data_IF_140670426048
#
_entry.id   IF_140670426048
#
_cell.length_a   1.000
_cell.length_b   1.000
_cell.length_c   1.000
_cell.angle_alpha   90.00
_cell.angle_beta   90.00
_cell.angle_gamma   90.00
#
_symmetry.space_group_name_H-M   'P 1'
#
loop_
_entity.id
_entity.type
_entity.pdbx_description
1 polymer ?
#
# COMPACT_ATOMS: atom_id res chain seq x y z
N UNK A 1 -3.66 11.36 10.64
CA UNK A 1 -4.60 10.54 9.93
C UNK A 1 -4.75 9.38 10.60
N UNK A 2 -6.27 8.81 10.30
CA UNK A 2 -7.25 8.02 11.01
C UNK A 2 -7.61 6.87 10.99
N UNK A 3 -7.12 5.39 10.70
CA UNK A 3 -8.08 4.45 10.66
C UNK A 3 -8.68 3.88 11.65
N UNK A 4 -10.14 3.62 11.36
CA UNK A 4 -11.71 3.09 12.25
C UNK A 4 -11.56 1.79 11.67
N UNK A 5 -11.32 1.21 12.20
CA UNK A 5 -11.78 -0.34 12.78
C UNK A 5 -12.79 -1.01 13.52
N UNK A 6 -13.94 -1.30 12.81
CA UNK A 6 -14.58 -1.76 13.48
C UNK A 6 -15.26 -2.79 13.71
N UNK A 7 -15.64 -3.45 14.17
CA UNK A 7 -16.05 -4.90 14.59
C UNK A 7 -17.62 -4.62 15.28
N UNK A 8 -18.25 -5.89 16.00
CA UNK A 8 -19.72 -6.16 16.29
C UNK A 8 -19.67 -5.56 17.50
N UNK A 9 -18.77 -5.61 18.72
CA UNK A 9 -18.29 -5.40 19.67
C UNK A 9 -17.75 -4.02 20.40
N UNK A 10 -16.55 -3.63 19.59
CA UNK A 10 -16.19 -2.30 19.72
C UNK A 10 -15.68 -1.66 18.80
N UNK A 11 -15.58 -0.34 18.31
CA UNK A 11 -15.17 1.19 17.49
C UNK A 11 -13.67 1.22 18.13
N UNK A 12 -12.16 1.12 17.35
CA UNK A 12 -11.49 1.62 17.36
C UNK A 12 -10.73 2.17 16.69
N UNK A 13 -9.96 3.76 17.14
CA UNK A 13 -9.36 4.27 15.81
C UNK A 13 -7.71 4.05 16.56
N UNK A 14 -7.57 4.28 15.23
CA UNK A 14 -5.46 4.18 15.06
C UNK A 14 -5.22 5.30 14.88
N UNK A 15 -4.51 5.84 15.00
CA UNK A 15 -3.73 7.21 14.98
C UNK A 15 -2.36 7.23 13.97
N UNK A 16 -2.35 7.76 13.26
CA UNK A 16 -1.12 7.54 12.30
C UNK A 16 -0.01 9.32 11.91
N UNK A 17 0.62 9.51 12.21
CA UNK A 17 1.92 10.78 12.00
C UNK A 17 1.07 11.30 10.52
N UNK A 18 1.52 10.66 9.59
CA UNK A 18 1.35 11.16 7.94
C UNK A 18 0.67 10.10 7.48
N UNK A 19 0.54 10.18 5.86
CA UNK A 19 -0.54 9.67 5.42
C UNK A 19 0.41 8.01 5.09
N UNK A 20 1.87 8.56 4.54
CA UNK A 20 2.64 7.30 4.56
C UNK A 20 2.42 6.08 5.88
N UNK A 21 2.47 6.03 7.01
CA UNK A 21 2.06 5.67 7.89
C UNK A 21 0.44 4.62 7.70
N UNK A 22 -0.21 5.52 7.74
CA UNK A 22 -1.86 5.21 7.52
C UNK A 22 -1.82 4.12 6.36
N UNK A 23 -1.31 4.33 5.01
CA UNK A 23 -1.50 3.55 3.78
C UNK A 23 -0.85 2.40 4.06
N UNK A 24 0.65 2.46 4.59
CA UNK A 24 1.31 0.86 4.87
C UNK A 24 0.79 0.22 6.23
N UNK A 25 -0.38 0.94 6.68
CA UNK A 25 -0.82 0.21 8.19
C UNK A 25 -1.97 -0.90 7.29
N UNK A 26 -2.49 0.03 6.38
CA UNK A 26 -4.06 -0.41 5.61
C UNK A 26 -3.38 -1.92 4.50
N UNK A 27 -2.39 -1.34 4.07
CA UNK A 27 -1.69 -2.55 3.03
C UNK A 27 -1.76 -3.89 4.31
N UNK A 28 -0.83 -3.59 5.14
CA UNK A 28 -0.41 -4.50 6.13
C UNK A 28 -1.95 -5.43 6.90
N UNK A 29 -2.61 -4.46 7.08
CA UNK A 29 -3.79 -5.41 7.76
C UNK A 29 -5.11 -6.19 6.14
N UNK A 30 -4.38 -5.77 5.54
CA UNK A 30 -5.08 -6.70 4.28
C UNK A 30 -4.54 -7.80 4.23
N UNK A 31 -3.08 -8.05 4.73
CA UNK A 31 -2.44 -9.35 4.07
C UNK A 31 -3.04 -10.26 5.29
N UNK A 32 -3.46 -11.83 5.11
CA UNK A 32 -4.32 -12.57 5.90
C UNK A 32 -3.30 -12.98 6.77
N UNK A 33 -3.85 -13.13 8.07
CA UNK A 33 -2.83 -13.50 9.21
C UNK A 33 -2.35 -11.72 10.35
N UNK A 34 -2.29 -11.09 9.83
CA UNK A 34 -2.34 -9.74 9.93
C UNK A 34 -3.31 -8.76 10.66
N UNK A 35 -2.99 -8.80 12.35
CA UNK A 35 -4.40 -8.04 12.69
C UNK A 35 -3.90 -6.27 13.06
N UNK A 36 -4.68 -5.45 13.44
CA UNK A 36 -3.92 -4.51 13.68
C UNK A 36 -3.47 -3.83 14.44
N UNK A 37 -2.89 -4.73 15.15
CA UNK A 37 -1.65 -4.73 16.75
C UNK A 37 -0.42 -5.75 16.24
N UNK A 38 -0.80 -6.16 15.28
CA UNK A 38 0.95 -6.77 14.91
C UNK A 38 1.05 -5.17 13.39
N UNK A 39 0.21 -5.04 12.54
CA UNK A 39 0.50 -3.69 11.98
C UNK A 39 1.33 -2.83 12.56
N UNK A 40 0.68 -2.22 14.13
CA UNK A 40 0.53 -1.51 14.55
C UNK A 40 1.88 -1.32 14.96
N UNK A 41 2.51 -2.57 15.48
CA UNK A 41 4.07 -3.11 16.28
C UNK A 41 4.79 -3.17 15.04
N UNK A 42 4.62 -3.32 13.81
CA UNK A 42 5.64 -3.37 12.32
C UNK A 42 5.93 -1.94 12.52
N UNK A 43 4.81 -1.09 12.15
CA UNK A 43 5.05 0.70 12.37
C UNK A 43 5.64 1.53 13.82
N UNK A 44 5.73 0.50 14.47
CA UNK A 44 6.72 0.81 15.75
C UNK A 44 8.13 0.65 15.98
N UNK A 45 8.28 -0.78 15.33
CA UNK A 45 9.88 -0.67 15.08
C UNK A 45 10.54 -0.44 13.85
N UNK A 46 9.95 -0.43 12.70
CA UNK A 46 10.29 -0.09 11.65
C UNK A 46 9.66 1.21 10.93
N UNK A 47 10.67 2.19 10.00
CA UNK A 47 9.74 3.41 9.24
C UNK A 47 9.30 2.38 8.12
N UNK A 48 8.10 3.17 7.61
CA UNK A 48 7.71 2.86 6.11
C UNK A 48 9.11 2.66 5.26
N UNK A 49 9.48 3.48 5.49
CA UNK A 49 10.66 3.02 4.09
C UNK A 49 11.15 1.46 4.07
N UNK A 50 11.87 1.03 5.41
CA UNK A 50 12.32 0.03 5.87
C UNK A 50 11.74 -0.75 5.74
N UNK A 51 10.17 -1.14 6.16
CA UNK A 51 9.43 -2.18 5.64
C UNK A 51 9.13 -2.41 4.18
N UNK A 52 8.97 -1.17 3.09
CA UNK A 52 9.08 -1.13 2.00
C UNK A 52 10.64 -1.87 1.16
N UNK A 53 11.31 -1.88 2.21
CA UNK A 53 12.40 -2.11 1.31
C UNK A 53 12.34 -3.39 1.86
N UNK A 54 12.44 -3.97 2.63
CA UNK A 54 12.37 -5.38 3.17
C UNK A 54 11.72 -6.42 2.60
N UNK A 55 10.52 -5.70 2.54
CA UNK A 55 9.43 -6.61 1.10
C UNK A 55 9.70 -6.47 -0.51
N UNK A 56 10.17 -5.40 -0.75
CA UNK A 56 10.93 -5.54 -2.10
C UNK A 56 12.50 -6.81 -2.48
N UNK A 57 13.11 -6.39 -1.30
CA UNK A 57 14.15 -7.25 -1.57
C UNK A 57 13.93 -8.53 -0.80
N UNK A 58 12.58 -9.26 -0.14
CA UNK A 58 12.24 -10.55 0.28
C UNK A 58 13.11 -10.96 1.71
N UNK A 59 13.03 -9.62 2.62
CA UNK A 59 13.92 -10.40 3.21
C UNK A 59 12.89 -10.30 4.94
N UNK A 60 12.37 -11.51 4.90
CA UNK A 60 11.72 -12.06 5.70
C UNK A 60 12.11 -12.18 7.30
N UNK A 61 13.82 -12.15 7.21
CA UNK A 61 14.43 -11.83 8.55
C UNK A 61 14.43 -10.48 8.92
N UNK A 62 14.22 -9.42 8.52
CA UNK A 62 14.15 -7.91 8.98
C UNK A 62 12.58 -8.16 9.27
N UNK A 63 11.75 -8.47 8.67
CA UNK A 63 10.16 -8.24 8.95
C UNK A 63 9.60 -9.34 10.08
N UNK A 64 10.30 -10.24 10.27
CA UNK A 64 9.63 -11.08 11.33
C UNK A 64 10.72 -11.35 12.87
N UNK A 65 11.81 -10.03 12.74
CA UNK A 65 12.15 -9.51 14.01
C UNK A 65 11.03 -9.01 14.92
N UNK A 66 9.63 -8.51 14.13
CA UNK A 66 8.57 -7.51 15.14
C UNK A 66 7.42 -8.84 15.62
N UNK A 67 7.16 -8.34 17.54
CA UNK A 67 6.61 -8.89 17.87
C UNK A 67 5.26 -9.32 17.48
N UNK A 68 5.04 -10.73 17.22
CA UNK A 68 3.68 -10.66 16.19
C UNK A 68 3.62 -10.98 15.19
N UNK A 69 4.85 -10.98 14.22
CA UNK A 69 4.94 -11.49 12.97
C UNK A 69 6.29 -12.50 12.88
N UNK A 70 5.44 -14.04 12.69
CA UNK A 70 6.47 -14.71 12.44
C UNK A 70 6.81 -15.30 11.18
N UNK A 71 7.98 -16.17 10.68
CA UNK A 71 9.00 -16.08 9.62
C UNK A 71 7.77 -15.85 8.26
N UNK A 72 6.75 -16.95 8.60
CA UNK A 72 5.65 -17.68 7.78
C UNK A 72 4.77 -16.52 7.23
N UNK A 73 4.33 -15.45 8.42
CA UNK A 73 4.12 -14.36 8.10
C UNK A 73 4.14 -13.39 7.21
N UNK A 74 5.66 -13.09 7.63
CA UNK A 74 6.97 -12.25 6.94
C UNK A 74 6.98 -12.76 5.49
N UNK A 75 7.32 -13.75 4.81
CA UNK A 75 6.48 -14.47 3.46
C UNK A 75 5.39 -14.02 3.29
N UNK A 76 4.35 -13.75 3.87
CA UNK A 76 3.39 -13.47 3.01
C UNK A 76 3.09 -12.74 2.72
N UNK A 77 3.92 -11.38 3.57
CA UNK A 77 3.76 -10.04 3.35
C UNK A 77 4.51 -9.95 2.11
N UNK A 78 6.08 -10.66 2.19
CA UNK A 78 6.80 -10.49 0.81
C UNK A 78 6.00 -10.49 -0.71
N UNK A 79 5.23 -11.80 -0.69
CA UNK A 79 4.23 -12.15 -1.68
C UNK A 79 3.27 -11.56 -1.71
N UNK A 80 2.41 -10.98 -0.99
CA UNK A 80 1.18 -9.82 -1.27
C UNK A 80 1.60 -8.34 -1.99
N UNK A 81 2.75 -8.06 -1.08
CA UNK A 81 3.20 -6.69 -0.86
C UNK A 81 3.91 -6.29 -1.95
N UNK A 82 4.60 -7.04 -2.35
CA UNK A 82 5.79 -6.85 -3.34
C UNK A 82 4.97 -5.74 -4.49
N UNK A 83 6.12 -5.08 -4.93
CA UNK A 83 5.93 -4.12 -6.15
C UNK A 83 4.90 -3.12 -5.57
N UNK A 84 4.19 -3.23 -4.24
CA UNK A 84 2.77 -2.15 -4.10
C UNK A 84 3.31 -1.51 -3.31
N UNK A 85 4.70 -0.91 -2.58
CA UNK A 85 5.27 -0.36 -1.62
C UNK A 85 6.26 0.46 -2.73
N UNK A 86 6.82 0.72 -3.84
CA UNK A 86 7.64 1.14 -4.25
C UNK A 86 7.53 3.03 -4.15
N UNK A 87 6.59 3.28 -4.29
CA UNK A 87 6.44 4.88 -3.76
C UNK A 87 6.91 5.38 -2.36
N UNK A 88 6.97 4.31 -1.80
CA UNK A 88 7.56 4.37 -0.02
C UNK A 88 8.85 4.68 -0.03
N UNK A 89 9.65 4.40 -1.23
CA UNK A 89 10.68 4.32 -1.47
C UNK A 89 11.44 5.56 -2.05
N UNK A 90 10.45 6.53 -1.84
CA UNK A 90 11.19 7.48 -2.95
C UNK A 90 11.41 7.45 -4.25
N UNK A 91 10.80 6.31 -5.33
CA UNK A 91 11.25 5.90 -6.78
C UNK A 91 9.43 6.64 -7.12
N UNK A 92 10.46 8.04 -7.97
CA UNK A 92 9.32 8.97 -8.60
C UNK A 92 8.74 8.34 -9.73
N UNK A 93 6.86 7.71 -9.05
CA UNK A 93 6.11 7.65 -9.26
C UNK A 93 5.56 9.10 -9.04
N UNK A 94 5.02 10.27 -9.78
CA UNK A 94 4.33 10.95 -9.89
C UNK A 94 2.97 10.46 -8.82
N UNK A 95 3.06 10.92 -8.03
CA UNK A 95 1.59 10.59 -6.83
C UNK A 95 0.33 10.58 -7.23
N UNK A 96 0.19 11.57 -8.03
CA UNK A 96 -0.94 11.37 -8.99
C UNK A 96 -1.32 10.26 -9.84
N UNK A 97 -0.14 9.46 -10.23
CA UNK A 97 -0.18 8.70 -11.30
C UNK A 97 -0.29 7.34 -10.38
N UNK A 98 0.24 6.71 -8.96
CA UNK A 98 0.09 6.34 -8.06
C UNK A 98 -1.37 6.15 -7.32
N UNK A 99 -1.79 7.29 -7.44
CA UNK A 99 -3.56 7.23 -6.91
C UNK A 99 -4.46 6.88 -8.63
N UNK A 100 -3.97 7.12 -9.16
CA UNK A 100 -4.75 6.84 -10.61
C UNK A 100 -4.11 5.17 -10.94
N UNK A 101 -3.51 4.40 -10.71
CA UNK A 101 -3.33 3.43 -10.45
C UNK A 101 -4.39 2.64 -9.05
N UNK A 102 -4.52 2.69 -7.77
CA UNK A 102 -4.97 2.42 -6.81
C UNK A 102 -6.52 2.98 -7.45
N UNK A 103 -6.80 3.39 -8.07
CA UNK A 103 -7.92 4.05 -8.22
C UNK A 103 -8.92 2.93 -9.05
N UNK A 104 -8.09 2.62 -10.12
CA UNK A 104 -8.22 1.43 -10.93
C UNK A 104 -8.09 0.19 -11.11
N UNK A 105 -7.43 -0.04 -9.93
CA UNK A 105 -7.24 -1.67 -9.03
C UNK A 105 -8.54 -1.67 -8.25
N UNK A 106 -8.68 -0.82 -7.45
CA UNK A 106 -9.83 -0.72 -7.10
C UNK A 106 -11.59 -0.26 -7.72
N UNK A 107 -11.39 -0.22 -9.10
CA UNK A 107 -12.28 -0.53 -9.64
C UNK A 107 -12.40 -1.86 -10.56
N UNK A 108 -11.15 -2.94 -10.13
CA UNK A 108 -11.61 -4.27 -10.97
C UNK A 108 -10.27 -4.79 -12.05
N UNK A 109 -10.09 -3.26 -12.62
CA UNK A 109 -9.15 -3.06 -13.79
C UNK A 109 -7.79 -4.07 -13.46
N UNK A 110 -7.27 -4.85 -14.25
CA UNK A 110 -6.36 -5.25 -14.33
C UNK A 110 -4.60 -5.03 -14.61
N UNK A 111 -3.63 -5.25 -13.77
CA UNK A 111 -2.58 -4.68 -13.71
C UNK A 111 -1.76 -4.63 -15.11
N UNK A 112 -2.18 -5.01 -15.77
CA UNK A 112 -1.96 -5.37 -17.95
C UNK A 112 -2.14 -3.71 -18.17
N UNK A 113 -4.13 -3.73 -17.95
CA UNK A 113 -4.51 -2.70 -18.26
C UNK A 113 -4.12 -1.77 -17.72
N UNK A 114 -3.91 -1.73 -16.47
CA UNK A 114 -3.73 -0.24 -15.87
C UNK A 114 -2.06 0.34 -16.46
N UNK A 115 -1.41 -0.54 -16.07
CA UNK A 115 0.02 -0.04 -16.98
C UNK A 115 0.07 0.20 -18.13
N UNK A 116 -1.09 -0.04 -19.19
CA UNK A 116 -1.06 0.45 -20.43
C UNK A 116 -1.75 1.63 -20.26
N UNK A 117 -2.85 2.07 -19.48
CA UNK A 117 -3.68 3.37 -19.90
C UNK A 117 -2.95 3.91 -18.87
N UNK A 118 -1.68 3.93 -17.54
CA UNK A 118 -0.98 4.87 -17.21
C UNK A 118 0.26 5.48 -17.98
N UNK A 119 1.03 4.55 -19.13
CA UNK A 119 1.97 4.39 -19.94
C UNK A 119 1.74 5.46 -20.68
N UNK A 120 0.42 6.12 -21.27
CA UNK A 120 -0.06 6.99 -22.14
C UNK A 120 -0.52 8.46 -21.79
N UNK A 121 -0.67 8.41 -20.03
CA UNK A 121 -0.75 9.26 -19.23
C UNK A 121 -0.23 10.35 -19.26
N UNK A 122 -0.56 11.66 -19.59
CA UNK A 122 0.41 12.98 -19.43
C UNK A 122 -0.11 13.45 -18.04
N UNK A 123 0.89 13.49 -16.91
CA UNK A 123 0.45 13.50 -15.73
C UNK A 123 0.95 15.40 -15.25
N UNK A 124 1.76 16.33 -16.32
CA UNK A 124 1.49 17.65 -16.18
C UNK A 124 0.29 18.78 -16.23
N UNK A 125 0.29 18.80 -15.07
CA UNK A 125 -1.12 20.20 -14.69
C UNK A 125 -2.35 19.53 -14.34
N UNK A 126 -2.22 18.68 -14.56
CA UNK A 126 -3.75 17.64 -14.15
C UNK A 126 -4.30 17.31 -12.81
N UNK A 127 -5.39 17.70 -12.43
CA UNK A 127 -5.51 16.66 -10.72
C UNK A 127 -6.03 15.56 -11.32
N UNK A 128 -5.94 14.41 -10.62
CA UNK A 128 -5.91 13.06 -10.04
C UNK A 128 -7.87 12.75 -10.47
N UNK A 129 -8.69 13.51 -10.55
CA UNK A 129 -9.93 13.28 -11.05
C UNK A 129 -9.65 13.22 -12.43
N UNK A 130 -9.32 14.15 -13.24
CA UNK A 130 -8.89 14.23 -15.02
C UNK A 130 -8.15 13.29 -15.23
N UNK A 131 -6.89 12.80 -14.40
CA UNK A 131 -6.30 11.83 -14.78
C UNK A 131 -6.93 10.40 -14.86
N UNK A 132 -8.05 9.90 -13.17
CA UNK A 132 -8.72 8.61 -13.90
C UNK A 132 -9.70 8.52 -14.72
N UNK A 133 -10.38 9.97 -15.23
CA UNK A 133 -11.28 9.80 -16.37
C UNK A 133 -10.35 9.42 -17.09
N UNK A 134 -8.92 10.16 -17.76
CA UNK A 134 -8.49 9.85 -19.10
C UNK A 134 -8.24 8.51 -19.09
N UNK A 135 -7.89 8.11 -18.02
CA UNK A 135 -7.22 6.64 -17.90
C UNK A 135 -8.54 5.37 -18.32
N UNK A 136 -9.63 5.88 -17.75
CA UNK A 136 -10.58 4.96 -18.11
C UNK A 136 -11.37 5.05 -19.53
N UNK A 137 -10.95 6.11 -20.06
CA UNK A 137 -11.42 6.37 -21.41
C UNK A 137 -10.49 5.61 -22.42
N UNK A 138 -8.95 4.99 -21.93
CA UNK A 138 -8.15 4.56 -22.83
C UNK A 138 -8.84 2.71 -22.14
N UNK A 139 -9.34 2.43 -21.04
CA UNK A 139 -9.71 1.24 -20.97
C UNK A 139 -11.05 0.79 -21.88
N UNK A 140 -11.63 1.81 -22.45
CA UNK A 140 -13.02 1.50 -23.40
C UNK A 140 -12.94 1.37 -24.81
#
# INVERSE_FOLDING_TARGET
>A
HIHTHVREDQITLFGFKDEHDLFLFEKLTSVSGIGPKSALSMLSVHSPSSIAHAVENGDAGALSSTPGVGKKTAEKIIIELKGKLSHLLGEEEDDSTFEVKLALETLGYSAKEIQHAIKELHTEGKTTSTLIKEALQQLQ
#
